data_IF_124548230632
#
_entry.id   IF_124548230632
#
_cell.length_a   1.000
_cell.length_b   1.000
_cell.length_c   1.000
_cell.angle_alpha   90.00
_cell.angle_beta   90.00
_cell.angle_gamma   90.00
#
_symmetry.space_group_name_H-M   'P 1'
#
loop_
_entity.id
_entity.type
_entity.pdbx_description
1 polymer ?
#
# COMPACT_ATOMS: atom_id res chain seq x y z
N UNK A 1 17.15 5.93 -10.80
CA UNK A 1 18.35 5.80 -10.47
C UNK A 1 18.59 4.28 -9.50
N UNK A 2 17.06 3.78 -8.93
CA UNK A 2 17.24 2.42 -7.98
C UNK A 2 17.54 1.31 -8.56
N UNK A 3 16.80 0.65 -10.04
CA UNK A 3 17.31 -0.36 -10.67
C UNK A 3 18.33 -0.50 -10.94
N UNK A 4 19.04 0.32 -11.85
CA UNK A 4 20.67 0.21 -11.90
C UNK A 4 21.35 -0.08 -10.57
N UNK A 5 21.02 0.30 -9.73
CA UNK A 5 21.97 0.71 -8.31
C UNK A 5 21.26 -0.84 -7.89
N UNK A 6 20.30 -1.43 -7.60
CA UNK A 6 19.95 -2.68 -7.05
C UNK A 6 20.24 -3.97 -8.17
N UNK A 7 20.18 -3.92 -9.63
CA UNK A 7 21.29 -4.64 -10.64
C UNK A 7 22.60 -4.71 -10.15
N UNK A 8 23.12 -4.04 -10.03
CA UNK A 8 24.88 -4.30 -9.86
C UNK A 8 24.84 -5.33 -8.31
N UNK A 9 23.90 -5.56 -7.40
CA UNK A 9 24.09 -6.46 -6.24
C UNK A 9 23.25 -7.03 -6.23
N UNK A 10 22.40 -7.70 -7.68
CA UNK A 10 21.52 -8.80 -7.99
C UNK A 10 20.26 -8.68 -7.32
N UNK A 11 19.50 -7.51 -6.70
CA UNK A 11 18.48 -7.10 -6.23
C UNK A 11 17.73 -6.73 -7.77
N UNK A 12 16.40 -7.10 -7.65
CA UNK A 12 15.24 -7.37 -8.09
C UNK A 12 14.90 -6.72 -8.30
N UNK A 13 14.22 -5.18 -8.88
CA UNK A 13 13.34 -4.05 -8.99
C UNK A 13 11.71 -3.82 -9.72
N UNK A 14 11.08 -4.52 -9.18
CA UNK A 14 9.20 -4.16 -9.69
C UNK A 14 8.52 -3.12 -9.26
N UNK A 15 8.74 -2.09 -11.21
CA UNK A 15 7.82 -0.94 -10.97
C UNK A 15 6.42 -1.31 -11.06
N UNK A 16 6.12 -0.78 -9.64
CA UNK A 16 3.94 -0.71 -10.08
C UNK A 16 4.11 0.63 -10.63
N UNK A 17 2.92 0.82 -10.77
CA UNK A 17 1.87 2.11 -11.07
C UNK A 17 1.86 2.83 -9.77
N UNK A 18 1.42 4.19 -9.99
CA UNK A 18 1.73 4.56 -8.62
C UNK A 18 0.39 4.56 -7.42
N UNK A 19 0.35 4.23 -5.90
CA UNK A 19 -0.59 4.24 -5.25
C UNK A 19 0.17 5.02 -4.16
N UNK A 20 -1.53 6.28 -3.93
CA UNK A 20 -1.46 7.16 -2.99
C UNK A 20 -1.95 6.83 -1.82
N UNK A 21 -2.06 6.03 -1.24
CA UNK A 21 -2.63 5.69 -0.20
C UNK A 21 -2.19 5.16 0.98
N UNK A 22 -1.39 5.73 2.16
CA UNK A 22 -1.09 4.98 3.08
C UNK A 22 -1.68 4.51 4.17
N UNK A 23 -2.64 3.92 3.65
CA UNK A 23 -4.26 3.59 4.38
C UNK A 23 -4.54 2.26 4.07
N UNK A 24 -3.69 1.38 3.20
CA UNK A 24 -4.15 -0.07 2.75
C UNK A 24 -3.50 -0.78 4.07
N UNK A 25 -4.28 -1.88 4.58
CA UNK A 25 -3.49 -3.02 5.37
C UNK A 25 -2.83 -3.88 4.11
N UNK A 26 -1.79 -4.45 4.64
CA UNK A 26 -1.33 -5.95 4.20
C UNK A 26 -1.89 -6.95 4.73
N UNK A 27 -2.02 -7.31 6.06
CA UNK A 27 -2.85 -7.97 7.08
C UNK A 27 -4.11 -8.38 6.73
N UNK A 28 -5.41 -7.66 6.28
CA UNK A 28 -6.64 -7.19 6.07
C UNK A 28 -6.61 -7.70 4.19
N UNK A 29 -5.58 -7.97 3.77
CA UNK A 29 -5.52 -7.77 2.00
C UNK A 29 -6.44 -6.31 1.63
N UNK A 30 -6.21 -4.96 2.10
CA UNK A 30 -6.67 -4.26 1.26
C UNK A 30 -6.22 -4.12 0.27
N UNK A 31 -7.24 -3.75 -0.78
CA UNK A 31 -7.16 -2.80 -2.27
C UNK A 31 -6.05 -2.22 -1.91
N UNK A 32 -4.63 -2.18 -2.80
CA UNK A 32 -3.95 -1.09 -3.20
C UNK A 32 -4.56 0.20 -4.60
N UNK A 33 -5.11 0.91 -3.95
CA UNK A 33 -5.89 1.85 -5.63
C UNK A 33 -4.35 2.24 -6.16
N UNK A 34 -4.68 2.40 -7.83
CA UNK A 34 -3.88 3.15 -9.04
C UNK A 34 -4.34 4.65 -8.78
N UNK A 35 -3.67 5.76 -8.46
CA UNK A 35 -3.71 6.83 -8.63
C UNK A 35 -4.19 7.09 -10.37
N UNK A 36 -5.41 7.42 -10.60
CA UNK A 36 -6.16 7.75 -11.49
C UNK A 36 -6.22 9.30 -11.64
N UNK A 37 -5.79 10.84 -12.40
CA UNK A 37 -6.39 11.90 -12.65
C UNK A 37 -7.71 11.75 -12.68
N UNK A 38 -8.63 12.27 -12.06
CA UNK A 38 -9.88 13.04 -12.42
C UNK A 38 -10.46 11.94 -12.00
N UNK A 39 -10.18 10.75 -11.24
CA UNK A 39 -11.49 9.62 -10.57
C UNK A 39 -10.95 9.84 -9.27
N UNK A 40 -12.18 9.82 -8.56
CA UNK A 40 -12.23 9.43 -6.99
C UNK A 40 -11.88 8.30 -6.77
N UNK A 41 -10.63 8.10 -5.70
CA UNK A 41 -9.95 6.98 -5.63
C UNK A 41 -11.49 6.35 -4.26
N UNK A 42 -12.51 5.72 -4.24
CA UNK A 42 -13.36 4.99 -3.86
C UNK A 42 -13.01 3.83 -3.26
N UNK A 43 -11.80 3.71 -2.49
CA UNK A 43 -11.13 2.54 -1.52
C UNK A 43 -11.80 2.63 -0.28
N UNK A 44 -12.56 1.62 0.12
CA UNK A 44 -12.88 1.42 1.63
C UNK A 44 -12.05 0.43 2.39
N UNK A 45 -10.67 1.15 2.75
CA UNK A 45 -9.90 0.46 3.69
C UNK A 45 -10.37 -0.51 5.03
N UNK A 46 -10.02 -1.53 5.38
CA UNK A 46 -10.58 -2.16 6.81
C UNK A 46 -10.22 -1.47 8.01
N UNK A 47 -8.69 -0.86 7.47
CA UNK A 47 -7.96 -0.57 8.75
C UNK A 47 -8.76 0.88 9.00
N UNK A 48 -8.35 1.20 10.63
CA UNK A 48 -8.87 2.89 11.16
C UNK A 48 -7.33 3.42 11.60
N UNK A 49 -7.23 5.05 11.09
CA UNK A 49 -5.79 5.36 11.56
C UNK A 49 -5.97 5.69 12.59
N UNK A 50 -5.09 5.03 13.57
CA UNK A 50 -4.38 5.07 14.86
C UNK A 50 -3.94 6.77 15.23
N UNK A 51 -2.99 6.62 14.32
CA UNK A 51 -2.03 7.59 14.72
C UNK A 51 -1.25 8.09 12.93
N UNK A 52 -0.65 9.18 12.61
CA UNK A 52 0.33 9.54 11.95
C UNK A 52 1.07 8.33 11.33
N UNK A 53 1.26 7.27 9.94
CA UNK A 53 1.87 6.10 9.91
C UNK A 53 1.51 5.02 10.48
N UNK A 54 0.52 4.79 11.59
CA UNK A 54 -0.29 3.75 12.09
C UNK A 54 -1.24 3.62 11.94
N UNK A 55 -1.99 2.14 11.21
CA UNK A 55 -3.53 1.99 10.77
C UNK A 55 -3.31 0.75 11.80
N UNK A 56 -4.55 0.61 12.10
CA UNK A 56 -4.94 -0.63 13.13
C UNK A 56 -5.51 -1.92 12.17
N UNK A 57 -5.70 -2.58 12.44
CA UNK A 57 -5.97 -4.23 11.59
C UNK A 57 -7.41 -4.11 12.07
N UNK A 58 -8.42 -4.62 11.40
CA UNK A 58 -9.46 -5.41 11.59
C UNK A 58 -9.61 -6.78 12.15
N UNK A 59 -10.02 -6.18 13.89
CA UNK A 59 -10.01 -7.14 14.85
C UNK A 59 -11.01 -8.63 14.89
N UNK A 60 -11.09 -8.86 13.37
CA UNK A 60 -11.92 -9.81 12.93
C UNK A 60 -11.31 -11.57 13.17
N UNK A 61 -10.03 -11.42 13.43
CA UNK A 61 -9.58 -12.78 13.07
C UNK A 61 -8.57 -13.12 14.26
N UNK A 62 -8.43 -12.48 15.34
CA UNK A 62 -7.88 -13.11 16.70
C UNK A 62 -8.98 -13.30 17.37
N UNK A 63 -9.70 -14.98 17.26
CA UNK A 63 -10.28 -15.74 18.85
C UNK A 63 -9.40 -16.34 19.45
#
# INVERSE_FOLDING_TARGET
>A
MLSYKAKMVGIDVIITEESYTSASSFIDNDLIPVYLEGEKNQVTFSGKRVNRGMQSYCKHWIN
#
